data_IF_733219037241
#
_entry.id   IF_733219037241
#
_cell.length_a   1.000
_cell.length_b   1.000
_cell.length_c   1.000
_cell.angle_alpha   90.00
_cell.angle_beta   90.00
_cell.angle_gamma   90.00
#
_symmetry.space_group_name_H-M   'P 1'
#
loop_
_entity.id
_entity.type
_entity.pdbx_description
1 polymer ?
#
# COMPACT_ATOMS: atom_id res chain seq x y z
N UNK A 1 -21.14 20.54 7.47
CA UNK A 1 -20.53 18.68 8.00
C UNK A 1 -19.09 18.69 7.52
N UNK A 2 -18.45 19.37 8.00
CA UNK A 2 -16.72 19.60 7.98
C UNK A 2 -16.10 17.94 8.37
N UNK A 3 -15.53 17.27 7.34
CA UNK A 3 -13.90 17.69 6.52
C UNK A 3 -13.05 16.63 5.87
N UNK A 4 -13.71 17.74 4.45
CA UNK A 4 -13.32 16.54 2.81
C UNK A 4 -11.65 17.53 2.87
N UNK A 5 -10.60 16.07 3.83
CA UNK A 5 -8.95 16.62 3.57
C UNK A 5 -8.38 16.70 2.31
N UNK A 6 -8.64 17.65 1.44
CA UNK A 6 -7.07 17.81 0.33
C UNK A 6 -6.24 17.85 1.25
N UNK A 7 -5.34 17.20 0.77
CA UNK A 7 -3.65 17.83 0.44
C UNK A 7 -3.05 16.64 -0.34
N UNK A 8 -2.76 16.08 -0.95
CA UNK A 8 -2.17 15.73 -1.60
C UNK A 8 -1.50 16.35 -3.18
N UNK A 9 -1.28 18.10 -3.17
CA UNK A 9 -1.36 18.80 -4.34
C UNK A 9 0.64 19.00 -4.03
N UNK A 10 1.74 18.40 -4.77
CA UNK A 10 2.50 18.62 -5.42
C UNK A 10 3.57 17.70 -5.51
N UNK A 11 3.09 18.11 -7.56
CA UNK A 11 3.87 17.22 -8.17
C UNK A 11 2.93 16.06 -9.10
N UNK A 12 2.18 16.24 -9.96
CA UNK A 12 2.27 15.78 -11.27
C UNK A 12 3.26 13.98 -11.46
N UNK A 13 2.58 13.12 -11.81
CA UNK A 13 3.47 12.08 -12.38
C UNK A 13 4.67 11.55 -11.35
N UNK A 14 5.03 11.36 -10.30
CA UNK A 14 5.35 10.27 -9.27
C UNK A 14 4.80 8.99 -9.85
N UNK A 15 4.14 8.33 -10.67
CA UNK A 15 3.62 7.18 -10.97
C UNK A 15 4.52 5.89 -10.47
N UNK A 16 6.29 6.48 -10.56
CA UNK A 16 6.80 5.55 -9.79
C UNK A 16 7.38 5.32 -8.48
N UNK A 17 7.23 6.65 -7.43
CA UNK A 17 7.25 6.58 -6.41
C UNK A 17 7.08 5.58 -5.31
N UNK A 18 8.01 5.36 -4.38
CA UNK A 18 8.00 3.94 -3.74
C UNK A 18 6.48 4.54 -2.93
N UNK A 19 6.22 5.34 -2.35
CA UNK A 19 5.23 5.88 -1.43
C UNK A 19 4.04 5.47 -2.46
N UNK A 20 3.44 5.71 -3.20
CA UNK A 20 2.73 5.83 -4.33
C UNK A 20 2.41 4.56 -4.93
N UNK A 21 3.97 3.91 -5.14
CA UNK A 21 3.82 2.24 -5.51
C UNK A 21 3.22 0.94 -4.10
N UNK A 22 3.62 1.84 -2.74
CA UNK A 22 3.13 1.20 -1.72
C UNK A 22 1.25 1.25 -1.41
N UNK A 23 0.82 2.62 -1.80
CA UNK A 23 -0.41 2.62 -1.74
C UNK A 23 -0.96 1.90 -2.68
N UNK A 24 -0.95 1.96 -3.93
CA UNK A 24 -1.77 0.98 -5.33
C UNK A 24 -1.60 -0.46 -4.98
N UNK A 25 -0.30 -1.12 -3.81
CA UNK A 25 -0.15 -2.18 -3.72
C UNK A 25 -1.34 -2.69 -2.31
N UNK A 26 -1.33 -1.33 -1.14
CA UNK A 26 -2.16 -1.56 -0.40
C UNK A 26 -3.42 -1.78 -0.27
N UNK A 27 -4.11 -0.58 -1.41
CA UNK A 27 -5.40 -0.98 -2.12
C UNK A 27 -5.47 -2.03 -2.55
N UNK A 28 -4.81 -2.79 -3.49
CA UNK A 28 -4.83 -3.75 -4.45
C UNK A 28 -5.34 -5.09 -3.07
N UNK A 29 -4.24 -5.33 -2.17
CA UNK A 29 -4.12 -5.89 -1.47
C UNK A 29 -5.34 -5.85 -0.51
N UNK A 30 -6.13 -5.33 0.14
CA UNK A 30 -7.33 -4.67 0.26
C UNK A 30 -8.70 -5.89 -0.59
N UNK A 31 -8.54 -5.25 -1.49
CA UNK A 31 -9.27 -5.58 -2.67
C UNK A 31 -9.40 -7.50 -2.74
N UNK A 32 -8.14 -7.71 -3.05
CA UNK A 32 -8.15 -9.12 -3.22
C UNK A 32 -8.45 -9.66 -1.87
N UNK A 33 -8.29 -9.51 -0.88
CA UNK A 33 -8.60 -10.28 0.25
C UNK A 33 -9.88 -10.29 0.60
N UNK A 34 -10.71 -9.31 0.56
CA UNK A 34 -12.03 -9.07 0.53
C UNK A 34 -13.02 -10.29 -0.61
N UNK A 35 -12.00 -10.02 -1.71
CA UNK A 35 -12.36 -11.18 -2.77
C UNK A 35 -12.35 -13.01 -2.25
N UNK A 36 -11.17 -13.04 -1.89
CA UNK A 36 -10.90 -14.67 -1.67
C UNK A 36 -11.33 -14.86 -0.17
N UNK A 37 -12.17 -13.84 0.70
CA UNK A 37 -13.21 -14.22 1.90
C UNK A 37 -14.52 -14.91 0.91
N UNK A 38 -14.86 -14.59 0.03
CA UNK A 38 -15.61 -15.66 -0.54
C UNK A 38 -15.24 -16.80 -1.63
N UNK A 39 -13.85 -16.44 -2.40
CA UNK A 39 -13.29 -17.23 -3.47
C UNK A 39 -12.61 -18.42 -2.28
N UNK A 40 -12.60 -18.84 -1.25
CA UNK A 40 -11.62 -19.74 -0.42
C UNK A 40 -10.91 -20.66 -0.93
N UNK A 41 -10.94 -21.17 -2.40
CA UNK A 41 -10.80 -22.40 -3.37
C UNK A 41 -9.92 -21.67 -4.28
N UNK A 42 -9.69 -20.12 -4.15
CA UNK A 42 -8.70 -19.66 -5.24
C UNK A 42 -7.17 -19.40 -4.57
N UNK A 43 -6.56 -20.82 -5.13
CA UNK A 43 -5.24 -20.56 -4.86
C UNK A 43 -4.42 -20.00 -5.59
N UNK A 44 -5.09 -19.35 -6.83
CA UNK A 44 -3.74 -18.87 -7.38
C UNK A 44 -4.11 -17.34 -7.17
N UNK A 45 -5.45 -16.86 -7.01
CA UNK A 45 -5.02 -15.59 -6.58
C UNK A 45 -4.79 -15.23 -5.65
N UNK A 46 -4.75 -16.24 -4.47
CA UNK A 46 -4.17 -16.15 -2.98
C UNK A 46 -2.56 -16.06 -3.34
N UNK A 47 -1.77 -16.71 -3.95
CA UNK A 47 -0.23 -16.73 -4.50
C UNK A 47 -0.10 -15.32 -5.18
N UNK A 48 -0.98 -14.87 -6.05
CA UNK A 48 -0.36 -13.72 -6.67
C UNK A 48 -0.81 -12.09 -5.51
N UNK A 49 -1.88 -12.81 -4.71
CA UNK A 49 -1.55 -11.75 -3.27
C UNK A 49 -0.52 -11.98 -2.64
N UNK A 50 -0.10 -13.18 -2.53
CA UNK A 50 1.44 -13.10 -1.76
C UNK A 50 2.34 -12.40 -1.86
N UNK A 51 2.74 -12.79 -3.64
CA UNK A 51 3.73 -11.88 -3.79
C UNK A 51 3.51 -10.38 -4.11
N UNK A 52 1.98 -9.72 -4.11
CA UNK A 52 2.11 -7.95 -3.63
C UNK A 52 2.23 -8.26 -2.41
N UNK A 53 1.53 -8.44 -1.52
CA UNK A 53 2.00 -8.16 0.16
C UNK A 53 4.14 -8.56 0.26
N UNK A 54 4.58 -9.20 -0.58
CA UNK A 54 6.29 -9.72 -0.50
C UNK A 54 6.47 -7.87 -1.10
N UNK A 55 6.01 -7.71 -2.52
CA UNK A 55 6.74 -6.79 -2.72
C UNK A 55 6.68 -5.11 -2.05
N UNK A 56 5.36 -5.05 -1.36
CA UNK A 56 5.04 -4.07 -0.64
C UNK A 56 5.89 -4.33 0.45
N UNK A 57 6.36 -5.23 1.27
CA UNK A 57 7.39 -5.17 2.51
C UNK A 57 8.83 -4.62 1.99
N UNK A 58 8.66 -4.93 1.17
CA UNK A 58 10.42 -4.73 0.50
C UNK A 58 10.45 -3.24 0.13
N UNK A 59 9.22 -2.31 -0.42
CA UNK A 59 9.17 -1.06 -0.23
C UNK A 59 9.29 -0.08 0.45
N UNK A 60 8.56 -0.79 1.60
CA UNK A 60 8.17 -0.34 3.10
C UNK A 60 9.68 -0.37 3.64
N UNK A 61 10.11 -1.34 3.59
CA UNK A 61 12.01 -1.73 4.14
C UNK A 61 13.02 -0.44 3.10
N UNK A 62 12.45 -0.62 1.83
CA UNK A 62 13.95 0.43 1.20
C UNK A 62 13.48 1.65 1.91
N UNK A 63 12.11 1.93 1.90
CA UNK A 63 11.72 3.71 2.45
C UNK A 63 12.22 3.79 3.65
N UNK A 64 12.19 3.05 4.70
CA UNK A 64 12.50 3.08 6.19
C UNK A 64 14.39 3.16 6.31
N UNK A 65 14.76 2.48 5.12
CA UNK A 65 16.44 2.94 5.25
C UNK A 65 17.00 4.04 4.96
N UNK A 66 15.50 4.64 3.70
CA UNK A 66 16.24 5.98 3.34
C UNK A 66 15.99 6.80 3.95
N UNK A 67 14.92 7.08 4.74
CA UNK A 67 14.32 8.07 5.58
C UNK A 67 13.27 7.67 6.34
N UNK A 68 13.25 7.62 7.54
CA UNK A 68 12.32 6.78 8.64
C UNK A 68 11.53 8.10 8.66
N UNK A 69 11.55 9.09 8.65
CA UNK A 69 10.11 10.45 8.63
C UNK A 69 9.20 10.18 7.60
N UNK A 70 9.74 9.67 6.43
CA UNK A 70 8.53 9.17 4.91
C UNK A 70 7.82 7.66 5.54
N UNK A 71 8.81 7.03 6.69
CA UNK A 71 8.25 5.34 6.17
C UNK A 71 6.98 6.16 7.66
N UNK A 72 7.28 6.73 8.50
CA UNK A 72 6.14 6.49 9.77
C UNK A 72 5.11 7.57 8.33
N UNK A 73 5.52 8.70 7.60
CA UNK A 73 4.37 9.01 7.28
C UNK A 73 3.09 8.38 6.12
N UNK A 74 4.29 7.46 5.58
CA UNK A 74 3.34 6.24 4.90
C UNK A 74 2.47 5.47 5.62
N UNK A 75 2.97 5.08 6.62
CA UNK A 75 2.44 4.23 7.25
C UNK A 75 1.01 4.54 8.11
N UNK A 76 1.13 5.90 8.64
CA UNK A 76 0.01 6.85 9.37
C UNK A 76 -0.60 7.16 8.01
N UNK A 77 -0.62 7.34 7.27
CA UNK A 77 -1.77 7.56 6.50
C UNK A 77 -2.67 6.33 5.63
N UNK A 78 -1.75 5.30 5.40
CA UNK A 78 -2.22 4.08 5.22
C UNK A 78 -2.69 3.17 6.20
N UNK A 79 -2.66 3.33 7.76
CA UNK A 79 -3.04 2.93 8.45
C UNK A 79 -2.73 1.47 9.25
N UNK A 80 -1.60 1.05 8.29
CA UNK A 80 -0.58 -0.36 8.15
C UNK A 80 -0.33 -0.27 9.81
N UNK A 81 -0.54 -1.49 10.58
CA UNK A 81 -0.07 -1.62 11.73
C UNK A 81 1.47 -2.14 11.78
N UNK A 82 2.05 -1.91 12.69
CA UNK A 82 3.55 -2.70 12.64
C UNK A 82 3.15 -3.78 13.45
#
# INVERSE_FOLDING_TARGET
MVEKKEKVDSKKQNTGGSEFQITVFTNRIKNLTEHLKSNKKDHNTRRGLMRLVGKRKKLLSYVKDKSNERYESVIKSLGLRR
#
